data_IF_634269079455
#
_entry.id   IF_634269079455
#
_cell.length_a   1.000
_cell.length_b   1.000
_cell.length_c   1.000
_cell.angle_alpha   90.00
_cell.angle_beta   90.00
_cell.angle_gamma   90.00
#
_symmetry.space_group_name_H-M   'P 1'
#
loop_
_entity.id
_entity.type
_entity.pdbx_description
1 polymer ?
#
# COMPACT_ATOMS: atom_id res chain seq x y z
N UNK A 1 -16.15 -13.37 -4.13
CA UNK A 1 -16.46 -12.07 -3.94
C UNK A 1 -17.87 -11.60 -3.97
N UNK A 2 -18.42 -10.92 -3.49
CA UNK A 2 -19.64 -9.89 -3.33
C UNK A 2 -19.20 -8.17 -3.09
N UNK A 3 -20.14 -7.60 -3.96
CA UNK A 3 -19.80 -6.30 -4.34
C UNK A 3 -21.23 -5.50 -4.36
N UNK A 4 -22.19 -5.48 -3.44
CA UNK A 4 -23.34 -4.96 -3.68
C UNK A 4 -23.03 -3.45 -3.44
N UNK A 5 -23.79 -2.56 -4.53
CA UNK A 5 -23.54 -0.92 -4.66
C UNK A 5 -25.02 -0.82 -5.09
N UNK A 6 -25.69 0.43 -4.20
CA UNK A 6 -26.94 0.96 -4.24
C UNK A 6 -26.62 2.87 -4.07
N UNK A 7 -26.84 3.58 -5.42
CA UNK A 7 -26.90 4.73 -5.46
C UNK A 7 -28.37 5.38 -5.80
N UNK A 8 -28.40 6.19 -4.71
CA UNK A 8 -29.74 7.39 -4.55
C UNK A 8 -29.54 8.54 -4.95
N UNK A 9 -30.05 8.99 -5.79
CA UNK A 9 -30.57 10.61 -6.27
C UNK A 9 -31.53 11.14 -5.69
N UNK A 10 -31.91 12.17 -4.65
CA UNK A 10 -33.16 12.66 -4.69
C UNK A 10 -33.17 13.99 -5.43
N UNK A 11 -32.14 14.11 -5.62
CA UNK A 11 -32.78 15.35 -6.90
C UNK A 11 -31.51 15.22 -7.75
N UNK A 12 -31.63 16.64 -8.80
CA UNK A 12 -30.62 16.23 -10.30
C UNK A 12 -29.23 16.25 -9.51
N UNK A 13 -29.42 16.94 -8.27
CA UNK A 13 -28.09 18.23 -8.20
C UNK A 13 -27.18 17.28 -6.78
N UNK A 14 -28.10 16.13 -5.94
CA UNK A 14 -27.18 15.20 -4.96
C UNK A 14 -27.64 13.71 -6.10
N UNK A 15 -25.96 13.34 -5.34
CA UNK A 15 -25.97 11.59 -5.56
C UNK A 15 -25.04 11.00 -4.53
N UNK A 16 -25.80 10.46 -4.33
CA UNK A 16 -24.92 9.29 -2.73
C UNK A 16 -24.96 7.53 -3.47
N UNK A 17 -23.73 7.07 -3.54
CA UNK A 17 -23.54 6.10 -3.68
C UNK A 17 -22.60 5.19 -1.93
N UNK A 18 -23.77 4.13 -2.49
CA UNK A 18 -22.73 3.06 -0.89
C UNK A 18 -22.45 1.93 -1.26
N UNK A 19 -20.95 1.32 -1.41
CA UNK A 19 -21.02 0.30 -2.16
C UNK A 19 -20.60 -0.59 -0.81
N UNK A 20 -20.51 -2.21 -1.06
CA UNK A 20 -19.77 -3.04 0.23
C UNK A 20 -18.96 -3.59 -0.94
N UNK A 21 -18.07 -4.29 -0.51
CA UNK A 21 -16.97 -5.44 -0.61
C UNK A 21 -16.79 -6.17 0.26
N UNK A 22 -16.58 -8.18 -0.16
CA UNK A 22 -16.41 -8.41 0.78
C UNK A 22 -15.50 -9.59 -0.42
N UNK A 23 -14.79 -9.93 0.37
CA UNK A 23 -13.82 -10.96 -0.75
C UNK A 23 -13.27 -12.17 0.35
N UNK A 24 -12.92 -13.02 0.28
CA UNK A 24 -12.27 -14.12 1.06
C UNK A 24 -11.39 -15.07 -0.23
N UNK A 25 -9.72 -14.85 0.13
CA UNK A 25 -9.21 -15.49 -0.99
C UNK A 25 -8.40 -17.20 0.54
N UNK A 26 -8.54 -17.99 -0.23
CA UNK A 26 -7.54 -19.18 -0.06
C UNK A 26 -6.74 -19.53 -0.83
N UNK A 27 -5.38 -19.69 -0.48
CA UNK A 27 -4.39 -19.72 -1.28
C UNK A 27 -3.04 -20.18 -0.74
N UNK A 28 -1.86 -20.74 -1.44
CA UNK A 28 -1.03 -21.35 -0.54
C UNK A 28 -0.10 -19.90 -0.58
N UNK A 29 1.15 -19.78 -0.43
CA UNK A 29 1.83 -19.24 -0.29
C UNK A 29 2.80 -19.31 -1.65
N UNK A 30 3.32 -17.59 -2.47
CA UNK A 30 3.67 -17.80 -3.67
C UNK A 30 5.44 -17.97 -3.41
N UNK A 31 5.93 -17.82 -1.85
CA UNK A 31 7.19 -17.58 -1.44
C UNK A 31 8.10 -19.05 -1.91
N UNK A 32 8.77 -19.19 -3.44
CA UNK A 32 9.70 -19.79 -4.16
C UNK A 32 11.03 -19.23 -4.33
N UNK A 33 11.86 -18.88 -2.94
CA UNK A 33 13.25 -18.55 -3.55
C UNK A 33 14.23 -20.21 -3.88
N UNK A 34 13.86 -20.13 -4.82
CA UNK A 34 15.33 -21.38 -5.24
C UNK A 34 16.68 -20.35 -5.36
N UNK A 35 17.93 -21.14 -4.85
CA UNK A 35 19.27 -20.98 -4.71
C UNK A 35 19.49 -20.57 -6.42
N UNK A 36 20.65 -19.32 -6.51
CA UNK A 36 21.12 -18.80 -7.90
C UNK A 36 21.89 -20.06 -8.44
N UNK A 37 22.43 -21.10 -8.02
CA UNK A 37 23.11 -22.16 -8.36
C UNK A 37 22.51 -23.24 -8.47
N UNK A 38 21.25 -23.93 -9.70
CA UNK A 38 20.75 -24.31 -9.76
C UNK A 38 19.51 -23.83 -10.92
N UNK A 39 19.69 -22.35 -10.74
CA UNK A 39 18.83 -21.72 -11.83
C UNK A 39 18.89 -21.19 -12.40
N UNK A 40 20.05 -20.43 -11.95
CA UNK A 40 20.63 -19.42 -13.04
C UNK A 40 22.34 -19.78 -13.55
N UNK A 41 23.13 -20.32 -12.21
CA UNK A 41 24.07 -20.79 -12.59
C UNK A 41 24.44 -22.38 -12.40
N UNK A 42 25.07 -22.80 -12.97
CA UNK A 42 24.71 -24.45 -12.91
C UNK A 42 25.36 -25.02 -11.50
N UNK A 43 24.68 -26.13 -11.49
CA UNK A 43 24.67 -26.84 -10.43
C UNK A 43 25.20 -28.35 -10.66
N UNK A 44 26.15 -28.85 -9.82
CA UNK A 44 26.62 -30.61 -10.00
C UNK A 44 25.26 -31.12 -10.39
N UNK A 45 24.30 -31.00 -10.09
CA UNK A 45 23.21 -31.90 -9.70
C UNK A 45 22.02 -31.49 -10.97
N UNK A 46 23.01 -30.53 -11.95
CA UNK A 46 21.74 -29.77 -13.41
C UNK A 46 20.86 -29.06 -12.65
N UNK A 47 20.27 -28.56 -13.28
CA UNK A 47 19.15 -27.46 -13.31
C UNK A 47 17.82 -28.12 -11.89
N UNK A 48 17.26 -27.39 -11.13
CA UNK A 48 16.59 -27.73 -10.39
C UNK A 48 14.71 -27.22 -11.01
N UNK A 49 13.99 -28.16 -10.88
CA UNK A 49 12.93 -28.43 -11.94
C UNK A 49 12.10 -26.90 -11.37
N UNK A 50 11.97 -26.63 -12.13
CA UNK A 50 10.76 -25.21 -12.43
C UNK A 50 9.36 -25.17 -11.64
N UNK A 51 8.88 -26.71 -11.87
CA UNK A 51 7.58 -26.79 -10.38
C UNK A 51 8.20 -27.52 -8.90
N UNK A 52 9.53 -27.28 -8.69
CA UNK A 52 10.24 -27.58 -7.45
C UNK A 52 9.66 -26.09 -6.10
N UNK A 53 8.72 -27.24 -5.49
CA UNK A 53 8.14 -26.56 -4.46
C UNK A 53 9.14 -26.41 -3.33
N UNK A 54 9.78 -24.84 -2.59
CA UNK A 54 10.72 -25.53 -1.53
C UNK A 54 10.12 -25.07 -0.20
N UNK A 55 8.61 -24.59 0.01
CA UNK A 55 7.81 -24.84 1.07
C UNK A 55 7.76 -26.27 1.72
N UNK A 56 6.60 -26.17 2.80
CA UNK A 56 6.03 -27.29 3.05
C UNK A 56 4.53 -27.31 2.61
N UNK A 57 3.92 -28.44 1.96
CA UNK A 57 2.80 -28.42 1.50
C UNK A 57 1.58 -28.85 2.53
N UNK A 58 1.98 -29.09 3.48
CA UNK A 58 1.03 -29.37 4.41
C UNK A 58 0.89 -27.85 5.73
N UNK A 59 1.88 -27.03 5.35
CA UNK A 59 1.71 -25.48 6.65
C UNK A 59 1.33 -24.53 5.37
N UNK A 60 1.62 -24.80 4.10
CA UNK A 60 1.75 -23.28 3.24
C UNK A 60 -0.57 -23.05 3.30
N UNK A 61 -0.09 -21.86 3.89
CA UNK A 61 -1.61 -21.18 4.06
C UNK A 61 -1.16 -20.12 3.86
N UNK A 62 -1.81 -19.09 2.44
CA UNK A 62 -1.93 -17.60 2.56
C UNK A 62 -3.74 -17.44 2.60
N UNK A 63 -4.33 -16.93 3.60
CA UNK A 63 -5.85 -16.87 3.61
C UNK A 63 -6.36 -15.42 4.01
N UNK A 64 -7.08 -14.58 3.07
CA UNK A 64 -7.23 -13.45 3.68
C UNK A 64 -8.83 -13.36 3.12
N UNK A 65 -9.19 -12.53 4.17
CA UNK A 65 -10.57 -12.08 4.72
C UNK A 65 -10.62 -10.42 5.01
N UNK A 66 -11.26 -9.98 3.91
CA UNK A 66 -11.58 -8.88 3.76
C UNK A 66 -12.78 -8.13 3.16
N UNK A 67 -13.31 -7.07 4.07
CA UNK A 67 -14.26 -6.73 4.17
C UNK A 67 -14.67 -4.76 3.90
N UNK A 68 -15.37 -4.13 3.31
CA UNK A 68 -15.64 -2.83 3.39
C UNK A 68 -16.93 -1.87 3.41
N UNK A 69 -17.09 -0.70 3.34
CA UNK A 69 -17.92 -0.82 3.04
C UNK A 69 -17.38 1.16 2.69
N UNK A 70 -18.15 1.49 1.59
CA UNK A 70 -17.37 2.73 0.93
C UNK A 70 -18.72 3.46 0.95
N UNK A 71 -18.63 4.84 1.24
CA UNK A 71 -19.93 5.76 0.78
C UNK A 71 -19.20 7.33 -0.16
N UNK A 72 -20.01 7.28 -1.32
CA UNK A 72 -19.65 8.42 -2.08
C UNK A 72 -20.48 9.38 -2.19
N UNK A 73 -20.28 10.49 -1.17
CA UNK A 73 -21.71 11.48 -1.69
C UNK A 73 -21.01 12.76 -2.47
N UNK A 74 -22.29 13.02 -3.50
CA UNK A 74 -21.77 14.21 -3.94
C UNK A 74 -23.30 15.21 -4.30
N UNK A 75 -22.67 16.69 -3.73
CA UNK A 75 -23.71 17.54 -4.06
C UNK A 75 -23.50 19.29 -4.56
N UNK A 76 -24.04 19.33 -5.82
CA UNK A 76 -24.08 20.72 -6.11
C UNK A 76 -25.00 21.65 -6.04
N UNK A 77 -24.39 22.81 -5.70
CA UNK A 77 -25.10 23.59 -4.59
C UNK A 77 -25.92 24.52 -5.70
N UNK A 78 -25.03 24.67 -6.94
CA UNK A 78 -25.31 25.68 -8.06
C UNK A 78 -24.20 25.00 -9.39
N UNK A 79 -23.83 25.51 -10.31
CA UNK A 79 -22.72 25.51 -11.46
C UNK A 79 -21.71 25.81 -10.95
N UNK A 80 -21.44 26.64 -9.92
CA UNK A 80 -20.38 27.49 -9.48
C UNK A 80 -19.67 26.22 -8.13
N UNK A 81 -20.53 25.94 -7.23
CA UNK A 81 -20.31 25.08 -6.28
C UNK A 81 -20.66 23.81 -6.02
N UNK A 82 -19.63 22.89 -5.89
CA UNK A 82 -19.67 21.25 -5.38
C UNK A 82 -18.70 21.32 -4.43
N UNK A 83 -19.43 20.40 -3.47
CA UNK A 83 -19.16 19.56 -2.68
C UNK A 83 -18.98 17.70 -2.33
N UNK A 84 -18.03 17.21 -2.35
CA UNK A 84 -18.09 15.72 -2.63
C UNK A 84 -17.43 15.46 -1.14
N UNK A 85 -17.56 14.38 -0.79
CA UNK A 85 -17.07 13.17 0.57
C UNK A 85 -17.04 12.22 0.00
N UNK A 86 -15.91 11.37 0.44
CA UNK A 86 -15.73 10.07 0.16
C UNK A 86 -15.19 9.48 1.54
N UNK A 87 -15.62 8.54 1.77
CA UNK A 87 -15.41 7.81 2.87
C UNK A 87 -15.96 6.46 2.96
N UNK A 88 -14.07 5.65 3.72
CA UNK A 88 -14.42 4.32 3.28
C UNK A 88 -13.89 3.56 4.67
N UNK A 89 -14.39 2.62 4.86
CA UNK A 89 -13.94 1.78 6.45
C UNK A 89 -13.78 0.56 5.73
N UNK A 90 -12.81 -0.55 5.72
CA UNK A 90 -12.22 -1.42 5.60
C UNK A 90 -11.66 -2.47 7.03
N UNK A 91 -12.13 -3.55 6.77
CA UNK A 91 -11.49 -4.47 8.04
C UNK A 91 -10.97 -6.05 6.86
N UNK A 92 -10.08 -6.07 7.48
CA UNK A 92 -8.54 -6.82 6.51
C UNK A 92 -8.14 -8.25 7.67
N UNK A 93 -8.99 -9.19 7.63
CA UNK A 93 -8.44 -10.18 8.40
C UNK A 93 -7.11 -11.20 7.36
N UNK A 94 -5.93 -11.57 8.19
CA UNK A 94 -4.77 -12.32 7.03
C UNK A 94 -4.36 -13.68 7.92
N UNK A 95 -4.11 -14.83 7.08
CA UNK A 95 -3.48 -15.89 8.34
C UNK A 95 -2.16 -15.88 6.75
N UNK A 96 -1.28 -15.93 7.35
CA UNK A 96 -0.04 -16.52 6.88
C UNK A 96 1.11 -17.80 6.91
N UNK A 97 1.15 -18.61 6.96
CA UNK A 97 2.01 -19.89 7.10
C UNK A 97 2.96 -19.87 5.51
N UNK A 98 3.86 -20.10 5.67
CA UNK A 98 5.20 -19.85 4.59
C UNK A 98 6.51 -20.85 5.17
N UNK A 99 6.79 -21.58 4.56
CA UNK A 99 7.80 -22.32 4.79
C UNK A 99 8.81 -22.24 3.54
N UNK A 100 10.03 -21.43 3.53
CA UNK A 100 11.38 -21.07 2.20
C UNK A 100 12.81 -21.18 2.49
N UNK A 101 13.54 -21.14 1.13
CA UNK A 101 14.81 -21.70 1.57
C UNK A 101 15.40 -20.61 2.21
N UNK A 102 16.32 -20.96 3.22
CA UNK A 102 17.52 -19.90 3.54
C UNK A 102 17.71 -19.02 2.41
N UNK A 103 17.83 -18.00 2.85
CA UNK A 103 19.03 -16.83 1.31
C UNK A 103 19.68 -15.91 2.20
N UNK A 104 19.61 -16.05 3.38
CA UNK A 104 20.30 -14.86 4.23
C UNK A 104 22.40 -15.24 4.26
N UNK A 105 22.41 -16.29 3.47
CA UNK A 105 23.40 -16.96 3.27
C UNK A 105 24.01 -18.00 2.49
N UNK A 106 24.79 -18.93 1.93
CA UNK A 106 24.97 -20.02 1.65
C UNK A 106 23.97 -20.81 1.69
N UNK A 107 22.32 -21.15 0.87
CA UNK A 107 21.27 -21.68 1.29
C UNK A 107 21.97 -23.39 1.04
N UNK A 108 23.10 -23.95 0.28
CA UNK A 108 23.21 -25.55 0.90
C UNK A 108 23.91 -25.32 1.88
N UNK A 109 23.29 -26.87 2.37
CA UNK A 109 24.22 -27.08 3.72
C UNK A 109 25.01 -28.13 3.61
N UNK A 110 25.12 -29.13 2.42
CA UNK A 110 25.72 -29.89 2.16
C UNK A 110 26.85 -30.09 1.33
N UNK A 111 28.11 -30.77 0.60
CA UNK A 111 29.29 -30.53 -0.43
C UNK A 111 28.78 -30.77 -1.62
N UNK A 112 27.78 -31.86 -1.81
CA UNK A 112 26.89 -32.09 -2.87
C UNK A 112 25.97 -30.77 -3.47
N UNK A 113 25.79 -29.71 -3.01
CA UNK A 113 24.63 -28.76 -3.33
C UNK A 113 23.38 -29.55 -3.79
N UNK A 114 22.59 -29.73 -2.84
CA UNK A 114 21.24 -30.55 -2.90
C UNK A 114 20.44 -29.99 -1.98
N UNK A 115 20.95 -29.94 -0.31
CA UNK A 115 20.28 -30.00 0.58
C UNK A 115 20.08 -28.98 1.25
N UNK A 116 19.49 -27.71 0.60
CA UNK A 116 18.92 -26.55 1.75
C UNK A 116 18.21 -26.23 2.71
N UNK A 117 18.75 -25.34 3.97
CA UNK A 117 18.42 -25.07 5.30
C UNK A 117 16.77 -24.07 4.80
N UNK A 118 16.21 -24.12 5.49
CA UNK A 118 14.80 -23.51 5.41
C UNK A 118 14.06 -22.59 7.06
N UNK A 119 13.27 -21.47 6.21
CA UNK A 119 13.23 -20.76 7.47
C UNK A 119 11.56 -20.86 7.25
N UNK A 120 10.67 -21.04 8.89
CA UNK A 120 9.41 -21.02 8.76
C UNK A 120 9.02 -19.66 9.27
N UNK A 121 7.88 -18.74 9.14
CA UNK A 121 6.74 -18.36 9.25
C UNK A 121 5.45 -18.51 9.80
N UNK A 122 4.86 -18.14 10.68
CA UNK A 122 3.60 -18.59 10.97
C UNK A 122 2.93 -16.97 11.42
N UNK A 123 2.02 -16.12 10.95
CA UNK A 123 1.34 -14.98 11.31
C UNK A 123 -0.07 -15.08 11.30
N UNK A 124 -0.64 -14.23 12.45
CA UNK A 124 -2.18 -13.72 12.24
C UNK A 124 -2.00 -12.07 11.97
N UNK A 125 -2.79 -11.42 11.07
CA UNK A 125 -2.75 -10.30 11.36
C UNK A 125 -4.20 -10.00 11.17
N UNK A 126 -4.71 -8.64 11.54
CA UNK A 126 -6.32 -7.93 11.43
C UNK A 126 -5.85 -6.91 11.37
N UNK A 127 -6.51 -6.03 10.63
CA UNK A 127 -6.07 -4.50 10.22
C UNK A 127 -7.53 -3.93 9.81
N UNK A 128 -7.87 -2.92 10.81
CA UNK A 128 -9.12 -1.66 10.52
C UNK A 128 -8.19 -0.43 9.25
N UNK A 129 -8.88 0.02 8.57
CA UNK A 129 -9.07 0.91 8.14
C UNK A 129 -9.83 1.74 8.15
N UNK A 130 -9.85 3.40 8.13
CA UNK A 130 -10.73 4.41 7.80
C UNK A 130 -9.81 5.20 7.19
N UNK A 131 -10.81 5.68 6.08
CA UNK A 131 -10.09 6.92 5.54
C UNK A 131 -11.64 7.77 5.17
N UNK A 132 -11.73 9.04 4.98
CA UNK A 132 -12.57 10.22 5.04
C UNK A 132 -11.47 11.14 3.76
N UNK A 133 -12.41 11.68 2.87
CA UNK A 133 -11.97 12.67 2.53
C UNK A 133 -13.41 13.85 2.18
N UNK A 134 -12.91 14.78 2.34
CA UNK A 134 -14.10 16.01 2.11
C UNK A 134 -13.16 17.37 1.80
N UNK A 135 -13.98 17.78 -0.09
CA UNK A 135 -13.73 18.65 -0.65
C UNK A 135 -14.70 19.35 -1.51
N UNK A 136 -14.68 20.39 -1.07
CA UNK A 136 -14.95 21.74 -1.68
C UNK A 136 -14.70 22.57 -3.38
N UNK A 137 -15.44 22.27 -4.51
CA UNK A 137 -14.44 22.34 -5.67
C UNK A 137 -15.46 23.55 -5.85
N UNK A 138 -14.89 25.06 -6.54
CA UNK A 138 -15.58 26.30 -6.62
C UNK A 138 -14.72 26.71 -8.17
N UNK A 139 -15.69 27.10 -9.14
CA UNK A 139 -15.42 27.81 -10.38
C UNK A 139 -15.87 29.06 -10.13
N UNK A 140 -14.64 29.95 -10.73
CA UNK A 140 -14.58 31.59 -10.33
C UNK A 140 -14.37 32.29 -11.37
N UNK A 141 -14.44 33.32 -11.83
CA UNK A 141 -13.82 34.11 -13.27
C UNK A 141 -12.99 35.31 -12.28
N UNK A 142 -12.20 35.78 -12.95
CA UNK A 142 -11.93 36.78 -12.30
C UNK A 142 -11.32 37.80 -13.74
N UNK A 143 -11.65 38.50 -14.11
CA UNK A 143 -11.58 38.90 -15.25
C UNK A 143 -11.63 37.81 -16.68
N UNK A 144 -10.50 37.43 -17.03
CA UNK A 144 -10.20 36.66 -18.56
C UNK A 144 -9.85 35.48 -17.80
N UNK A 145 -9.01 35.26 -16.34
CA UNK A 145 -8.91 34.25 -15.77
C UNK A 145 -9.88 33.24 -15.37
N UNK A 146 -10.49 31.95 -15.93
CA UNK A 146 -10.96 30.93 -15.46
C UNK A 146 -10.38 29.90 -14.16
N UNK A 147 -10.93 29.87 -12.89
CA UNK A 147 -10.38 29.22 -11.79
C UNK A 147 -11.46 28.22 -11.89
N UNK A 148 -10.52 27.09 -11.38
CA UNK A 148 -11.09 25.98 -10.94
C UNK A 148 -10.81 25.41 -9.17
N UNK A 149 -11.26 26.24 -8.59
CA UNK A 149 -10.13 26.22 -7.14
C UNK A 149 -11.18 24.82 -6.20
N UNK A 150 -9.98 24.00 -5.74
CA UNK A 150 -10.35 23.14 -4.86
C UNK A 150 -9.56 22.97 -3.71
N UNK A 151 -10.68 22.95 -2.28
CA UNK A 151 -10.04 22.96 -1.16
C UNK A 151 -10.24 21.67 -0.20
N UNK A 152 -9.96 21.11 0.49
CA UNK A 152 -10.08 20.17 1.00
C UNK A 152 -9.09 19.21 2.25
N UNK A 153 -10.05 18.17 3.07
CA UNK A 153 -9.72 18.31 4.53
C UNK A 153 -9.52 16.31 4.25
N UNK A 154 -8.77 15.54 4.69
CA UNK A 154 -8.98 14.24 4.40
C UNK A 154 -8.11 13.68 5.93
N UNK A 155 -8.60 12.79 6.37
CA UNK A 155 -8.34 11.79 6.99
C UNK A 155 -7.87 10.30 7.19
N UNK A 156 -6.90 9.87 7.42
CA UNK A 156 -6.73 8.56 7.12
C UNK A 156 -6.26 7.57 8.81
N UNK A 157 -6.80 6.70 9.00
CA UNK A 157 -6.47 5.87 10.52
C UNK A 157 -6.30 4.62 9.78
N UNK A 158 -5.29 4.00 10.79
CA UNK A 158 -4.98 2.14 10.28
C UNK A 158 -4.67 2.02 11.28
N UNK A 159 -5.11 0.89 11.82
CA UNK A 159 -5.13 0.12 13.12
C UNK A 159 -4.56 -1.06 12.90
N UNK A 160 -3.99 -1.76 13.50
CA UNK A 160 -2.87 -2.89 13.05
C UNK A 160 -2.36 -3.78 14.16
N UNK A 161 -3.57 -5.45 14.37
CA UNK A 161 -3.02 -6.22 15.46
C UNK A 161 -2.43 -7.31 14.55
N UNK A 162 -1.82 -8.03 15.15
CA UNK A 162 -0.87 -9.25 15.13
C UNK A 162 -0.20 -9.92 16.12
N UNK A 163 0.00 -11.08 15.18
CA UNK A 163 0.25 -12.15 15.97
C UNK A 163 1.50 -12.85 15.25
N UNK A 164 2.59 -13.70 16.15
CA UNK A 164 3.80 -14.40 15.24
C UNK A 164 3.87 -15.84 15.93
N UNK A 165 4.21 -16.19 15.10
CA UNK A 165 4.48 -17.75 15.21
C UNK A 165 6.16 -17.64 15.16
N UNK A 166 6.90 -18.31 16.30
CA UNK A 166 8.03 -18.72 15.87
C UNK A 166 8.67 -19.72 16.36
N UNK A 167 9.80 -20.36 16.28
CA UNK A 167 10.33 -21.30 16.87
C UNK A 167 10.73 -22.44 16.02
N UNK A 168 10.01 -22.81 15.29
CA UNK A 168 9.65 -23.70 13.91
C UNK A 168 10.98 -24.00 13.37
N UNK A 169 12.06 -24.70 13.24
CA UNK A 169 12.95 -24.38 12.27
C UNK A 169 12.25 -25.77 11.17
N UNK A 170 12.32 -25.42 10.15
CA UNK A 170 11.87 -26.41 9.04
C UNK A 170 13.25 -27.24 8.71
N UNK A 171 12.97 -28.80 8.89
CA UNK A 171 14.01 -29.83 8.57
C UNK A 171 14.55 -29.30 7.29
N UNK A 172 15.81 -29.40 6.94
CA UNK A 172 16.33 -29.36 5.72
C UNK A 172 15.77 -29.78 4.37
N UNK A 173 15.72 -29.59 3.26
CA UNK A 173 15.37 -30.31 2.01
C UNK A 173 16.01 -30.49 1.05
N UNK A 174 16.07 -31.95 0.48
CA UNK A 174 16.60 -32.06 -1.19
C UNK A 174 16.12 -31.36 -1.90
N UNK A 175 16.40 -30.04 -3.04
CA UNK A 175 15.81 -29.52 -3.96
C UNK A 175 15.88 -30.12 -5.39
N UNK A 176 16.42 -31.66 -5.22
CA UNK A 176 16.36 -32.73 -6.55
C UNK A 176 15.51 -33.65 -6.61
N UNK A 177 15.33 -33.95 -4.99
CA UNK A 177 14.91 -34.75 -4.53
C UNK A 177 13.79 -34.82 -3.09
N UNK A 178 12.96 -34.01 -3.12
CA UNK A 178 12.33 -33.53 -2.10
C UNK A 178 11.68 -35.03 -1.30
N UNK A 179 11.70 -34.87 -0.07
CA UNK A 179 10.56 -36.05 1.38
C UNK A 179 10.15 -34.61 2.10
N UNK A 180 8.86 -34.38 2.02
CA UNK A 180 8.03 -33.44 2.40
C UNK A 180 7.16 -34.26 4.00
N UNK A 181 8.15 -33.64 4.80
CA UNK A 181 7.89 -33.90 6.59
C UNK A 181 7.09 -32.50 6.94
N UNK A 182 6.23 -32.66 7.87
CA UNK A 182 4.84 -31.78 8.78
C UNK A 182 6.10 -30.89 9.50
N UNK A 183 6.12 -29.53 9.03
CA UNK A 183 6.94 -28.25 10.14
C UNK A 183 5.78 -27.89 11.00
N UNK A 184 6.14 -27.82 11.94
CA UNK A 184 5.51 -27.12 13.16
C UNK A 184 6.54 -25.83 13.10
N UNK A 185 5.33 -24.75 12.91
CA UNK A 185 6.09 -22.85 12.77
C UNK A 185 5.52 -22.56 14.17
N UNK A 186 5.17 -23.49 15.47
CA UNK A 186 4.86 -22.84 16.47
C UNK A 186 3.75 -21.95 16.43
N UNK A 187 3.13 -21.81 17.76
CA UNK A 187 2.27 -21.31 18.47
C UNK A 187 1.87 -19.81 18.25
N UNK A 188 1.05 -19.27 17.49
CA UNK A 188 0.62 -17.63 17.68
C UNK A 188 0.65 -17.13 18.87
N UNK A 189 1.74 -16.14 18.60
CA UNK A 189 1.84 -15.35 20.35
C UNK A 189 1.53 -13.56 20.06
N UNK A 190 0.53 -13.16 20.55
CA UNK A 190 0.36 -11.35 20.42
C UNK A 190 1.80 -10.60 20.34
N UNK A 191 1.51 -9.62 19.39
CA UNK A 191 2.65 -8.65 19.20
C UNK A 191 1.44 -7.19 19.84
N UNK A 192 2.67 -6.68 20.05
CA UNK A 192 2.20 -4.96 19.96
C UNK A 192 1.25 -5.00 19.20
N UNK A 193 0.18 -3.75 19.46
CA UNK A 193 -0.72 -3.10 18.71
C UNK A 193 0.08 -2.50 17.72
N UNK A 194 -0.29 -2.13 16.25
CA UNK A 194 0.06 -0.27 15.88
C UNK A 194 -1.08 0.55 15.19
N UNK A 195 -0.74 1.79 15.81
CA UNK A 195 -1.71 2.70 14.71
C UNK A 195 -0.96 3.48 14.19
N UNK A 196 -1.62 4.25 13.04
CA UNK A 196 -1.22 5.31 11.83
C UNK A 196 -2.07 6.30 12.27
N UNK A 197 -2.51 7.48 11.96
CA UNK A 197 -3.13 8.50 11.75
C UNK A 197 -2.20 9.28 10.83
N UNK A 198 -3.08 10.14 9.97
CA UNK A 198 -2.85 11.27 8.88
C UNK A 198 -3.61 12.34 8.70
N UNK A 199 -3.86 13.34 8.56
CA UNK A 199 -4.99 14.18 8.53
C UNK A 199 -3.95 15.58 7.52
N UNK A 200 -4.57 15.53 6.42
CA UNK A 200 -4.38 16.66 5.13
C UNK A 200 -4.82 17.43 4.54
N UNK A 201 -4.73 18.59 4.96
CA UNK A 201 -5.37 19.82 4.24
C UNK A 201 -4.78 20.35 3.08
N UNK A 202 -5.54 20.57 2.15
CA UNK A 202 -5.26 21.26 0.84
C UNK A 202 -5.82 22.09 0.20
N UNK A 203 -4.95 22.65 -0.81
CA UNK A 203 -5.94 23.75 -1.85
C UNK A 203 -4.92 23.43 -2.96
N UNK A 204 -5.86 23.57 -4.22
CA UNK A 204 -5.43 23.44 -5.90
C UNK A 204 -6.23 24.82 -6.40
N UNK A 205 -5.49 25.46 -7.25
CA UNK A 205 -6.26 26.24 -8.41
C UNK A 205 -5.59 25.79 -9.56
N UNK A 206 -6.74 25.32 -9.95
CA UNK A 206 -6.47 25.31 -11.98
C UNK A 206 -6.89 26.43 -12.43
N UNK A 207 -6.08 27.27 -13.37
CA UNK A 207 -6.19 28.51 -13.95
C UNK A 207 -6.45 28.19 -14.96
N UNK A 208 -6.95 28.59 -16.02
CA UNK A 208 -7.28 29.33 -17.69
C UNK A 208 -7.27 30.17 -18.42
N UNK A 209 -6.50 30.75 -18.87
CA UNK A 209 -6.69 31.82 -19.72
C UNK A 209 -5.93 31.82 -21.14
N UNK A 210 -7.36 31.57 -22.20
CA UNK A 210 -7.13 30.99 -23.36
C UNK A 210 -6.39 29.80 -23.15
N UNK A 211 -5.29 29.61 -24.26
CA UNK A 211 -4.66 28.60 -24.54
C UNK A 211 -3.66 27.99 -23.11
N UNK A 212 -3.78 29.20 -22.18
CA UNK A 212 -2.68 28.60 -21.36
C UNK A 212 -3.40 28.05 -20.13
N UNK A 213 -3.19 26.83 -19.56
CA UNK A 213 -3.50 26.14 -18.13
C UNK A 213 -2.31 26.15 -17.39
N UNK A 214 -2.48 26.08 -16.44
CA UNK A 214 -1.67 26.35 -15.43
C UNK A 214 -2.15 25.83 -13.90
N UNK A 215 -1.64 25.14 -13.26
CA UNK A 215 -1.79 24.78 -11.69
C UNK A 215 -1.11 24.89 -10.58
N UNK A 216 -1.45 25.20 -9.33
CA UNK A 216 -0.57 25.33 -8.35
C UNK A 216 -1.69 25.04 -6.97
N UNK A 217 -0.66 23.88 -6.76
CA UNK A 217 -1.22 23.19 -5.21
C UNK A 217 -0.39 23.30 -4.25
N UNK A 218 -0.67 23.19 -3.12
CA UNK A 218 -0.45 22.98 -1.40
C UNK A 218 -1.09 21.96 -1.15
N UNK A 219 -0.38 21.34 0.01
CA UNK A 219 -1.06 20.31 0.99
C UNK A 219 -0.33 20.09 1.88
N UNK A 220 -0.71 20.29 3.53
CA UNK A 220 0.20 20.61 4.82
C UNK A 220 -0.34 18.90 5.18
N UNK A 221 0.30 17.95 5.47
CA UNK A 221 0.17 16.71 6.39
C UNK A 221 0.64 16.57 7.54
N UNK A 222 -0.33 15.97 8.45
CA UNK A 222 0.52 15.52 10.27
C UNK A 222 -0.18 14.25 9.89
N UNK A 223 1.60 13.32 10.33
CA UNK A 223 1.12 11.81 10.54
C UNK A 223 1.53 11.63 11.83
N UNK A 224 1.16 10.60 12.66
CA UNK A 224 1.58 10.12 13.85
C UNK A 224 1.41 8.60 14.24
N UNK A 225 2.17 7.94 14.35
CA UNK A 225 2.38 6.38 14.66
C UNK A 225 2.54 6.10 16.13
N UNK A 226 1.59 5.20 16.50
CA UNK A 226 1.65 4.82 17.87
C UNK A 226 1.79 3.53 17.90
N UNK A 227 2.50 2.91 18.38
CA UNK A 227 3.36 1.84 18.84
C UNK A 227 4.31 1.45 19.94
N UNK A 228 4.34 0.30 20.72
CA UNK A 228 5.29 0.28 21.72
C UNK A 228 6.36 0.05 21.24
N UNK A 229 7.30 0.90 22.14
CA UNK A 229 8.46 1.50 22.21
C UNK A 229 9.21 2.86 21.12
N UNK A 230 8.03 2.85 20.27
CA UNK A 230 8.02 3.47 19.01
C UNK A 230 6.65 4.95 18.75
N UNK A 231 6.68 5.75 19.26
CA UNK A 231 5.68 7.05 19.05
C UNK A 231 6.41 7.96 18.13
N UNK A 232 6.04 7.69 17.17
CA UNK A 232 6.38 9.53 15.67
C UNK A 232 5.32 10.68 15.65
N UNK A 233 5.52 11.46 15.60
CA UNK A 233 4.69 12.91 14.87
C UNK A 233 5.54 13.39 13.74
N UNK A 234 4.65 13.18 12.72
CA UNK A 234 5.43 14.01 11.34
C UNK A 234 4.74 14.87 10.70
N UNK A 235 5.31 15.63 10.13
CA UNK A 235 4.59 17.06 9.45
C UNK A 235 5.26 17.55 8.62
N UNK A 236 4.91 17.67 6.94
CA UNK A 236 5.38 18.44 5.82
C UNK A 236 4.16 18.85 5.04
N UNK A 237 4.80 19.79 4.59
CA UNK A 237 4.12 21.25 3.33
C UNK A 237 4.57 20.53 2.04
N UNK A 238 4.01 20.12 1.16
CA UNK A 238 3.82 19.45 -0.29
C UNK A 238 3.36 20.74 -0.97
N UNK A 239 4.21 21.34 -2.31
CA UNK A 239 3.40 22.03 -3.04
C UNK A 239 3.68 21.31 -4.36
N UNK A 240 2.55 21.80 -5.50
CA UNK A 240 2.71 21.18 -6.81
C UNK A 240 2.77 22.50 -7.81
N UNK A 241 3.46 22.51 -9.14
CA UNK A 241 2.54 23.79 -9.60
C UNK A 241 3.45 23.24 -11.31
N UNK A 242 2.12 23.37 -12.32
CA UNK A 242 2.20 22.70 -13.70
C UNK A 242 1.51 23.87 -14.82
N UNK A 243 2.56 24.17 -15.51
CA UNK A 243 2.12 24.93 -16.95
C UNK A 243 2.75 24.08 -18.22
N UNK A 244 1.12 24.78 -19.15
CA UNK A 244 0.71 24.16 -20.13
C UNK A 244 0.62 24.96 -21.19
N UNK A 245 0.34 24.62 -22.51
CA UNK A 245 -0.28 25.54 -23.60
C UNK A 245 -0.59 24.92 -24.46
N UNK A 246 -2.13 25.00 -24.78
CA UNK A 246 -2.32 24.27 -25.98
C UNK A 246 -2.22 24.81 -27.39
N UNK A 247 -1.73 24.51 -28.15
CA UNK A 247 -1.38 24.56 -29.34
C UNK A 247 -2.62 24.27 -30.54
N UNK A 248 -3.40 25.33 -31.40
CA UNK A 248 -3.96 24.76 -32.41
C UNK A 248 -3.75 23.56 -33.28
N UNK A 249 -2.53 23.10 -33.18
CA UNK A 249 -2.70 21.78 -33.87
C UNK A 249 -2.32 20.36 -32.74
N UNK A 250 -3.09 20.55 -31.74
CA UNK A 250 -3.09 19.10 -30.72
C UNK A 250 -1.41 19.32 -30.00
N UNK A 251 -0.75 19.67 -30.38
CA UNK A 251 0.63 19.40 -28.75
C UNK A 251 0.38 20.59 -28.26
N UNK A 252 0.97 19.76 -26.92
CA UNK A 252 0.50 21.00 -26.08
C UNK A 252 1.18 20.38 -24.68
N UNK A 253 3.04 21.37 -25.18
CA UNK A 253 4.11 21.16 -24.39
C UNK A 253 3.39 21.66 -22.67
N UNK A 254 3.93 21.33 -21.66
CA UNK A 254 4.00 21.15 -20.47
C UNK A 254 5.22 21.26 -19.56
N UNK A 255 5.30 21.81 -18.33
CA UNK A 255 6.13 21.72 -17.23
C UNK A 255 5.82 21.37 -16.09
N UNK A 256 5.75 20.65 -15.26
CA UNK A 256 5.43 20.16 -14.05
C UNK A 256 6.76 20.23 -13.02
N UNK A 257 6.33 20.57 -12.03
CA UNK A 257 6.95 20.73 -10.65
C UNK A 257 6.28 20.10 -9.14
N UNK A 258 6.50 19.10 -8.82
CA UNK A 258 5.62 18.61 -7.68
C UNK A 258 6.72 17.93 -6.57
N UNK A 259 5.96 17.44 -5.44
CA UNK A 259 7.05 17.12 -3.70
C UNK A 259 6.03 16.07 -3.94
N UNK A 260 6.33 15.29 -2.94
CA UNK A 260 5.86 14.16 -2.32
C UNK A 260 6.75 13.90 -0.98
N UNK A 261 5.75 13.26 -0.36
CA UNK A 261 6.11 13.27 1.59
C UNK A 261 5.50 11.88 1.82
N UNK A 262 6.20 11.01 2.37
CA UNK A 262 5.98 9.18 2.53
C UNK A 262 6.26 9.13 4.22
N UNK A 263 5.29 9.57 5.59
CA UNK A 263 6.08 9.65 6.70
C UNK A 263 6.61 8.03 7.22
N UNK A 264 7.72 7.34 7.29
CA UNK A 264 8.78 6.46 7.17
C UNK A 264 8.31 5.87 8.69
N UNK A 265 7.75 4.45 8.94
CA UNK A 265 7.74 4.11 10.31
C UNK A 265 8.10 2.54 10.66
N UNK A 266 8.30 2.77 11.90
CA UNK A 266 8.13 1.21 11.84
C UNK A 266 7.00 0.31 12.12
N UNK A 267 6.91 -1.20 11.12
CA UNK A 267 6.10 -2.12 12.07
C UNK A 267 7.06 -3.09 12.28
N UNK A 268 6.78 -3.82 13.74
CA UNK A 268 7.23 -4.78 14.44
C UNK A 268 7.06 -6.49 13.75
N UNK A 269 5.67 -6.29 12.71
CA UNK A 269 5.18 -7.00 12.06
C UNK A 269 5.38 -7.21 10.75
N UNK A 270 5.46 -5.84 10.39
CA UNK A 270 5.79 -5.92 8.53
C UNK A 270 7.45 -5.80 8.16
N UNK A 271 8.11 -5.61 9.08
CA UNK A 271 9.62 -4.67 9.09
C UNK A 271 9.36 -3.48 8.05
N UNK A 272 9.22 -2.56 9.40
CA UNK A 272 9.41 -1.30 8.73
C UNK A 272 10.75 -1.64 8.66
N UNK A 273 11.59 -0.33 8.03
CA UNK A 273 13.04 0.13 7.87
C UNK A 273 13.57 0.39 9.50
N UNK A 274 14.07 -0.14 10.40
CA UNK A 274 14.98 0.06 10.98
C UNK A 274 16.48 0.37 10.20
N UNK A 275 16.37 1.77 10.66
CA UNK A 275 17.02 2.99 10.37
C UNK A 275 18.32 2.32 11.61
N UNK A 276 19.71 2.52 11.01
CA UNK A 276 20.86 1.67 12.16
C UNK A 276 20.88 2.87 13.11
N UNK A 277 20.37 4.14 13.20
CA UNK A 277 20.33 4.70 14.45
C UNK A 277 19.08 5.33 14.52
N UNK A 278 18.15 4.95 15.13
CA UNK A 278 16.94 5.38 15.13
C UNK A 278 15.66 5.39 14.35
N UNK A 279 14.63 6.41 14.84
CA UNK A 279 13.45 6.16 13.94
C UNK A 279 13.45 6.80 12.64
N UNK A 280 13.19 6.09 11.30
CA UNK A 280 13.72 6.61 9.74
C UNK A 280 13.42 8.13 9.95
N UNK A 281 14.07 9.03 8.92
CA UNK A 281 13.67 10.28 8.48
C UNK A 281 12.43 9.76 7.65
N UNK A 282 11.37 10.80 7.28
CA UNK A 282 10.67 10.76 6.09
C UNK A 282 11.15 10.79 5.07
N UNK A 283 10.42 10.34 4.18
CA UNK A 283 10.76 10.14 2.67
C UNK A 283 9.82 10.89 2.07
N UNK A 284 11.05 12.11 0.99
CA UNK A 284 11.04 12.90 0.32
C UNK A 284 11.54 13.01 -1.08
N UNK A 285 10.15 13.42 -2.13
CA UNK A 285 10.82 13.58 -3.28
C UNK A 285 10.34 14.63 -3.99
N UNK A 286 10.74 14.83 -5.29
CA UNK A 286 11.06 16.35 -5.46
C UNK A 286 11.18 15.48 -7.45
N UNK A 287 10.30 15.87 -8.36
CA UNK A 287 10.12 15.63 -9.22
C UNK A 287 10.17 16.71 -10.24
N UNK A 288 10.78 17.09 -11.89
CA UNK A 288 10.66 17.99 -12.24
C UNK A 288 10.06 17.37 -13.87
N UNK A 289 9.38 17.63 -14.88
CA UNK A 289 8.71 17.17 -15.91
C UNK A 289 8.56 17.64 -17.08
N UNK A 290 9.05 17.59 -18.04
CA UNK A 290 8.74 17.96 -19.32
C UNK A 290 8.26 17.26 -20.01
N UNK A 291 7.06 17.99 -21.17
CA UNK A 291 6.88 16.89 -21.69
C UNK A 291 5.53 17.68 -23.47
N UNK A 292 5.20 17.08 -23.70
CA UNK A 292 4.27 17.48 -24.98
C UNK A 292 3.13 16.44 -25.29
#
# INVERSE_FOLDING_TARGET
MLAPSLTWRPTTNTSWTVLGVYQKDKTGTTNGFLPREGTLLPNPNGYIPRNRFAGDPNNDVYQTESGAISSLFEHSFNDALKFTQNLRYAHVDGVYRSVYVNFFGDPYIDAARRTVNRFGGNQATSNDNFTIDNNLQIKALTGALEHKVLFGVDYRDVYARSSLGSGGAPGPLDLYSPVYTSVDLGPLVRVPDAEQSQTGLYAQDQMRLGPWLATVGIRQDYASTRSVGENSDRSATTGRASLMYETPFGFNPYVTWAQSFNPVYFNPVYGGVGCYEGPCKDQRGEIYEVGF
#
